data_IF_848010700712
#
_entry.id   IF_848010700712
#
_cell.length_a   1.000
_cell.length_b   1.000
_cell.length_c   1.000
_cell.angle_alpha   90.00
_cell.angle_beta   90.00
_cell.angle_gamma   90.00
#
_symmetry.space_group_name_H-M   'P 1'
#
loop_
_entity.id
_entity.type
_entity.pdbx_description
1 polymer ?
#
# COMPACT_ATOMS: atom_id res chain seq x y z
N UNK A 1 1.97 -37.70 10.24
CA UNK A 1 0.82 -38.77 8.82
C UNK A 1 1.63 -38.52 7.64
N UNK A 2 1.92 -37.03 6.91
CA UNK A 2 1.73 -36.86 5.38
C UNK A 2 2.88 -36.13 4.97
N UNK A 3 4.05 -37.19 5.49
CA UNK A 3 5.03 -37.67 4.79
C UNK A 3 5.09 -38.84 4.29
N UNK A 4 4.65 -39.76 4.66
CA UNK A 4 3.87 -40.62 3.77
C UNK A 4 3.17 -40.90 2.90
N UNK A 5 2.09 -39.66 2.22
CA UNK A 5 1.03 -39.23 1.57
C UNK A 5 1.36 -38.45 0.79
N UNK A 6 2.52 -37.43 0.57
CA UNK A 6 2.71 -36.61 -0.37
C UNK A 6 3.25 -36.97 -1.74
N UNK A 7 4.49 -38.09 -1.25
CA UNK A 7 5.53 -37.86 -2.35
C UNK A 7 4.71 -38.54 -4.11
N UNK A 8 2.90 -38.92 -3.68
CA UNK A 8 2.17 -39.58 -5.12
C UNK A 8 1.84 -38.46 -6.09
N UNK A 9 1.59 -37.27 -5.54
CA UNK A 9 0.45 -36.70 -6.35
C UNK A 9 1.13 -35.36 -7.75
N UNK A 10 1.83 -36.16 -8.85
CA UNK A 10 2.68 -35.05 -10.10
C UNK A 10 1.79 -34.20 -10.18
N UNK A 11 0.65 -34.75 -10.30
CA UNK A 11 -0.88 -33.95 -11.15
C UNK A 11 -1.55 -32.74 -9.89
N UNK A 12 -1.48 -32.98 -9.06
CA UNK A 12 -1.84 -31.81 -7.64
C UNK A 12 -1.44 -30.36 -8.57
N UNK A 13 -2.81 -29.77 -8.50
CA UNK A 13 -2.40 -27.97 -9.18
C UNK A 13 -2.34 -27.22 -8.32
N UNK A 14 -3.38 -27.40 -7.08
CA UNK A 14 -3.76 -26.98 -6.23
C UNK A 14 -3.20 -27.07 -4.49
N UNK A 15 -2.88 -26.50 -3.85
CA UNK A 15 -2.36 -27.20 -2.43
C UNK A 15 -2.82 -26.57 -1.34
N UNK A 16 -3.54 -26.01 -0.52
CA UNK A 16 -4.07 -25.44 0.35
C UNK A 16 -3.67 -26.12 2.02
N UNK A 17 -2.82 -25.43 2.58
CA UNK A 17 -2.66 -25.64 3.59
C UNK A 17 -2.67 -24.56 4.82
N UNK A 18 -3.35 -23.43 4.30
CA UNK A 18 -3.43 -22.85 5.45
C UNK A 18 -4.42 -23.14 6.88
N UNK A 19 -4.97 -24.95 6.97
CA UNK A 19 -5.09 -24.65 8.59
C UNK A 19 -4.45 -26.06 8.78
N UNK A 20 -2.99 -25.60 8.66
CA UNK A 20 -2.64 -26.60 9.12
C UNK A 20 -1.65 -25.98 10.37
N UNK A 21 -2.12 -26.78 11.71
CA UNK A 21 -1.97 -25.58 12.96
C UNK A 21 -0.43 -25.21 12.84
N UNK A 22 -0.69 -23.65 12.88
CA UNK A 22 0.27 -22.67 13.25
C UNK A 22 0.72 -22.93 14.37
N UNK A 23 0.80 -23.93 15.32
CA UNK A 23 1.11 -24.08 16.67
C UNK A 23 2.60 -23.19 16.69
N UNK A 24 2.41 -22.56 17.46
CA UNK A 24 3.48 -21.10 17.66
C UNK A 24 4.74 -21.60 18.42
N UNK A 25 4.65 -22.81 18.83
CA UNK A 25 6.13 -23.48 19.18
C UNK A 25 7.11 -23.63 18.43
N UNK A 26 8.24 -23.24 19.04
CA UNK A 26 9.69 -23.72 18.16
C UNK A 26 10.11 -24.99 17.70
N UNK A 27 9.09 -26.02 18.34
CA UNK A 27 9.22 -27.76 16.89
C UNK A 27 8.41 -27.62 15.76
N UNK A 28 7.88 -26.61 15.37
CA UNK A 28 7.59 -26.25 13.99
C UNK A 28 8.39 -26.17 12.72
N UNK A 29 9.60 -26.01 12.62
CA UNK A 29 10.40 -25.23 12.43
C UNK A 29 11.23 -27.12 11.35
N UNK A 30 11.44 -27.85 11.83
CA UNK A 30 11.80 -28.98 11.24
C UNK A 30 10.40 -30.26 10.58
N UNK A 31 9.34 -29.37 10.93
CA UNK A 31 8.32 -29.55 10.03
C UNK A 31 7.78 -29.10 8.83
N UNK A 32 8.30 -27.32 8.97
CA UNK A 32 8.07 -27.16 7.65
C UNK A 32 9.19 -27.28 6.78
N UNK A 33 10.49 -27.04 7.35
CA UNK A 33 11.72 -27.55 6.38
C UNK A 33 10.88 -29.02 5.76
N UNK A 34 10.55 -30.04 6.49
CA UNK A 34 10.15 -31.25 6.09
C UNK A 34 8.81 -31.16 5.02
N UNK A 35 8.49 -29.90 4.77
CA UNK A 35 7.44 -30.15 3.98
C UNK A 35 7.85 -29.89 2.24
N UNK A 36 8.39 -28.77 2.39
CA UNK A 36 9.46 -28.04 1.21
C UNK A 36 9.92 -29.01 0.11
N UNK A 37 10.46 -30.40 0.80
CA UNK A 37 11.10 -31.19 -0.39
C UNK A 37 10.02 -32.17 -0.77
N UNK A 38 8.86 -32.80 -0.63
CA UNK A 38 8.22 -33.17 -1.60
C UNK A 38 7.42 -32.05 -2.29
N UNK A 39 7.35 -30.58 -1.74
CA UNK A 39 6.58 -30.31 -2.88
C UNK A 39 7.45 -29.33 -4.47
N UNK A 40 8.71 -29.82 -4.02
CA UNK A 40 10.00 -30.22 -5.52
C UNK A 40 9.28 -31.17 -6.42
N UNK A 41 8.85 -32.38 -6.18
CA UNK A 41 8.28 -33.36 -6.95
C UNK A 41 6.42 -33.33 -7.75
N UNK A 42 6.33 -31.74 -7.28
CA UNK A 42 4.89 -31.28 -7.46
C UNK A 42 4.73 -30.45 -8.85
N UNK A 43 5.51 -30.71 -9.97
CA UNK A 43 6.04 -29.81 -10.80
C UNK A 43 4.65 -29.38 -11.51
N UNK A 44 3.66 -29.87 -11.30
CA UNK A 44 1.53 -29.31 -11.66
C UNK A 44 0.92 -28.43 -10.87
N UNK A 45 1.87 -28.06 -9.94
CA UNK A 45 1.58 -27.21 -9.05
C UNK A 45 1.53 -25.98 -9.21
N UNK A 46 0.18 -25.45 -9.36
CA UNK A 46 -0.08 -23.94 -10.19
C UNK A 46 -0.31 -22.98 -8.85
N UNK A 47 -1.14 -23.58 -7.40
CA UNK A 47 -1.20 -22.92 -6.58
C UNK A 47 -1.15 -23.06 -5.22
N UNK A 48 -0.58 -22.47 -4.27
CA UNK A 48 -0.18 -22.58 -3.54
C UNK A 48 -0.48 -22.15 -2.24
N UNK A 49 -1.45 -22.07 -0.91
CA UNK A 49 -1.43 -21.66 -0.28
C UNK A 49 -0.81 -22.28 1.20
N UNK A 50 -0.13 -21.91 2.52
CA UNK A 50 0.49 -22.09 3.36
C UNK A 50 0.72 -21.36 4.13
N UNK A 51 0.67 -21.75 5.66
CA UNK A 51 0.50 -20.44 6.76
C UNK A 51 1.93 -20.15 6.89
N UNK A 52 3.32 -21.00 7.10
CA UNK A 52 4.44 -20.29 7.10
C UNK A 52 5.17 -21.29 6.90
N UNK A 53 6.05 -20.77 5.95
CA UNK A 53 7.42 -21.54 5.37
C UNK A 53 8.96 -20.84 6.04
N UNK A 54 9.66 -21.57 5.87
CA UNK A 54 11.13 -20.88 5.71
C UNK A 54 12.11 -20.47 4.57
N UNK A 55 13.11 -19.73 4.64
CA UNK A 55 13.58 -19.58 3.42
C UNK A 55 14.02 -20.57 2.44
N UNK A 56 14.42 -21.21 2.81
CA UNK A 56 15.32 -22.81 2.73
C UNK A 56 13.46 -23.40 1.31
N UNK A 57 12.58 -23.32 2.40
CA UNK A 57 11.71 -24.02 1.21
C UNK A 57 11.32 -22.66 0.38
N UNK A 58 11.11 -21.54 0.63
CA UNK A 58 11.11 -20.45 -0.33
C UNK A 58 12.30 -20.89 -1.50
N UNK A 59 13.41 -21.35 -1.44
CA UNK A 59 14.49 -21.66 -2.29
C UNK A 59 14.25 -23.37 -3.12
N UNK A 60 13.17 -23.94 -2.57
CA UNK A 60 12.63 -25.12 -3.21
C UNK A 60 11.30 -24.58 -3.96
N UNK A 61 10.73 -23.92 -3.50
CA UNK A 61 8.98 -23.31 -4.13
C UNK A 61 9.51 -22.22 -5.48
N UNK A 62 11.29 -21.58 -5.31
CA UNK A 62 11.37 -21.33 -6.73
C UNK A 62 11.61 -22.34 -7.56
N UNK A 63 12.35 -23.41 -7.32
CA UNK A 63 11.94 -24.79 -8.59
C UNK A 63 10.87 -24.97 -9.27
N UNK A 64 9.75 -24.71 -8.84
CA UNK A 64 8.37 -24.94 -9.39
C UNK A 64 7.84 -24.01 -10.72
N UNK A 65 7.99 -25.04 -11.53
CA UNK A 65 8.12 -23.98 -13.19
C UNK A 65 6.61 -23.70 -13.54
N UNK A 66 5.51 -24.27 -12.90
CA UNK A 66 4.50 -24.11 -12.76
C UNK A 66 3.30 -22.96 -12.10
N UNK A 67 4.07 -22.83 -10.90
CA UNK A 67 3.76 -21.95 -9.49
C UNK A 67 3.27 -20.60 -10.01
N UNK A 68 1.93 -20.10 -10.38
CA UNK A 68 1.51 -18.49 -10.85
C UNK A 68 0.71 -18.19 -9.44
N UNK A 69 0.47 -18.81 -8.30
CA UNK A 69 -0.14 -18.15 -7.11
C UNK A 69 0.62 -18.71 -5.73
N UNK A 70 1.01 -18.07 -5.42
CA UNK A 70 1.73 -18.36 -3.61
C UNK A 70 1.15 -17.03 -3.15
N UNK A 71 0.95 -18.32 -1.63
CA UNK A 71 0.69 -16.96 -0.36
C UNK A 71 0.94 -18.18 0.67
N UNK A 72 2.14 -16.97 1.56
CA UNK A 72 2.63 -17.74 2.85
C UNK A 72 2.86 -16.69 3.52
N UNK A 73 3.22 -17.12 4.83
CA UNK A 73 4.10 -15.90 5.67
C UNK A 73 5.50 -16.98 5.83
N UNK A 74 6.65 -16.23 5.71
CA UNK A 74 7.87 -16.17 5.36
C UNK A 74 8.63 -16.23 6.90
N UNK A 75 9.20 -17.31 7.39
CA UNK A 75 10.46 -17.09 8.37
C UNK A 75 11.68 -17.46 7.99
N UNK A 76 12.55 -16.00 8.56
CA UNK A 76 13.75 -15.98 8.55
C UNK A 76 15.09 -16.46 9.62
N UNK A 77 14.63 -17.59 9.89
CA UNK A 77 15.05 -18.57 10.82
C UNK A 77 16.26 -19.24 9.85
N UNK A 78 17.80 -18.52 10.33
CA UNK A 78 18.59 -19.58 9.90
C UNK A 78 19.82 -18.42 9.89
N UNK A 79 20.91 -18.63 9.43
CA UNK A 79 22.52 -17.45 9.93
C UNK A 79 22.92 -17.61 8.22
N UNK A 80 22.56 -18.79 7.45
CA UNK A 80 23.15 -18.61 5.89
C UNK A 80 22.35 -18.41 5.13
N UNK A 81 22.42 -17.11 4.74
CA UNK A 81 22.08 -16.34 3.56
C UNK A 81 22.85 -17.07 2.23
N UNK A 82 22.36 -18.05 1.56
CA UNK A 82 22.87 -18.63 0.22
C UNK A 82 22.62 -17.19 -0.70
N UNK A 83 24.01 -16.82 -1.82
CA UNK A 83 24.02 -16.08 -2.81
C UNK A 83 23.00 -16.31 -3.87
N UNK A 84 22.28 -17.63 -4.00
CA UNK A 84 21.17 -17.68 -5.20
C UNK A 84 20.22 -16.95 -5.20
N UNK A 85 20.30 -16.48 -6.59
CA UNK A 85 18.76 -15.78 -6.98
C UNK A 85 17.25 -16.68 -6.82
N UNK A 86 16.14 -16.64 -6.78
CA UNK A 86 15.34 -17.13 -6.54
C UNK A 86 14.55 -16.65 -7.29
N UNK A 87 14.68 -17.78 -8.42
CA UNK A 87 13.82 -17.49 -9.57
C UNK A 87 12.38 -18.25 -9.77
N UNK A 88 11.49 -17.28 -10.48
CA UNK A 88 9.96 -17.77 -10.28
C UNK A 88 9.51 -17.36 -11.39
N UNK A 89 9.65 -18.49 -12.61
CA UNK A 89 9.82 -17.82 -13.88
C UNK A 89 7.67 -17.46 -14.44
N UNK A 90 7.04 -18.26 -13.51
CA UNK A 90 5.54 -18.52 -13.83
C UNK A 90 4.92 -17.41 -12.67
N UNK A 91 5.26 -17.40 -11.85
CA UNK A 91 4.70 -16.63 -10.79
C UNK A 91 4.42 -15.05 -11.06
N UNK A 92 2.88 -15.06 -10.88
CA UNK A 92 1.93 -13.83 -11.03
C UNK A 92 1.27 -13.01 -9.88
N UNK A 93 0.72 -14.34 -8.80
CA UNK A 93 0.45 -13.36 -8.15
C UNK A 93 1.40 -14.23 -6.87
N UNK A 94 1.62 -13.16 -5.75
CA UNK A 94 2.21 -13.86 -4.36
C UNK A 94 1.77 -12.46 -3.20
N UNK A 95 1.04 -13.59 -2.08
CA UNK A 95 0.95 -12.88 -0.73
C UNK A 95 1.80 -13.32 0.31
N UNK A 96 2.97 -11.70 1.12
CA UNK A 96 3.76 -12.80 1.54
C UNK A 96 3.65 -12.08 2.91
N UNK A 97 3.91 -13.10 3.75
CA UNK A 97 3.14 -12.37 5.45
C UNK A 97 4.86 -12.56 5.57
N UNK A 98 5.24 -11.32 6.63
CA UNK A 98 6.27 -11.43 7.25
C UNK A 98 6.38 -10.60 8.76
N UNK A 99 7.33 -11.40 9.87
CA UNK A 99 7.37 -10.51 10.78
C UNK A 99 8.26 -9.64 10.89
N UNK A 100 7.46 -8.65 11.94
CA UNK A 100 8.22 -6.85 11.97
C UNK A 100 9.63 -6.57 12.00
N UNK A 101 10.45 -7.89 13.30
CA UNK A 101 11.28 -7.98 13.18
C UNK A 101 12.40 -8.27 12.04
N UNK A 102 11.82 -9.41 11.21
CA UNK A 102 12.06 -9.99 9.96
C UNK A 102 12.65 -8.92 8.78
N UNK A 103 12.14 -7.89 8.94
CA UNK A 103 12.21 -6.96 8.00
C UNK A 103 13.19 -6.67 6.57
N UNK A 104 14.22 -6.65 7.67
CA UNK A 104 15.75 -6.84 6.93
C UNK A 104 15.78 -7.79 6.41
N UNK A 105 15.85 -9.01 6.81
CA UNK A 105 16.48 -10.31 6.38
C UNK A 105 14.95 -10.41 4.77
N UNK A 106 13.57 -10.10 4.83
CA UNK A 106 12.57 -10.11 4.04
C UNK A 106 12.88 -9.44 3.11
N UNK A 107 13.46 -7.90 2.99
CA UNK A 107 13.57 -7.08 2.04
C UNK A 107 15.09 -7.71 1.31
N UNK A 108 16.01 -8.68 2.08
CA UNK A 108 16.55 -9.00 1.19
C UNK A 108 16.54 -10.14 0.36
N UNK A 109 15.72 -10.94 1.01
CA UNK A 109 14.95 -11.87 -0.18
C UNK A 109 14.36 -11.59 -1.11
N UNK A 110 13.46 -10.01 -0.97
CA UNK A 110 12.82 -9.81 -1.61
C UNK A 110 13.67 -8.93 -3.06
N UNK A 111 14.75 -8.76 -2.91
CA UNK A 111 16.34 -8.46 -3.88
C UNK A 111 16.83 -9.25 -4.45
N UNK A 112 16.73 -11.00 -3.93
CA UNK A 112 17.28 -12.17 -4.57
C UNK A 112 16.21 -12.81 -5.55
N UNK A 113 14.44 -12.25 -4.89
CA UNK A 113 13.96 -12.63 -5.98
C UNK A 113 13.60 -12.54 -7.51
N UNK A 114 13.67 -13.15 -8.66
CA UNK A 114 13.43 -12.40 -9.73
C UNK A 114 11.81 -13.33 -10.20
N UNK A 115 11.31 -12.46 -10.50
CA UNK A 115 9.64 -13.32 -10.65
C UNK A 115 9.15 -12.29 -12.19
N UNK A 116 9.50 -12.03 -13.17
CA UNK A 116 9.44 -11.30 -14.19
C UNK A 116 7.88 -11.45 -14.89
N UNK A 117 7.15 -11.98 -14.50
CA UNK A 117 5.31 -12.19 -14.40
C UNK A 117 4.86 -11.62 -13.30
N UNK A 118 5.37 -11.52 -12.20
CA UNK A 118 4.51 -10.77 -11.07
C UNK A 118 3.79 -9.31 -11.51
N UNK A 119 2.85 -9.64 -11.53
CA UNK A 119 1.64 -8.74 -11.56
C UNK A 119 0.87 -8.33 -10.66
N UNK A 120 0.89 -8.85 -8.90
CA UNK A 120 0.19 -8.71 -7.81
C UNK A 120 1.26 -8.95 -6.69
N UNK A 121 1.44 -8.05 -6.06
CA UNK A 121 2.56 -8.85 -4.50
C UNK A 121 1.50 -7.65 -3.17
N UNK A 122 1.20 -8.56 -2.59
CA UNK A 122 0.89 -8.35 -0.99
C UNK A 122 1.85 -8.92 -0.12
N UNK A 123 2.09 -7.69 1.11
CA UNK A 123 3.08 -8.44 1.74
C UNK A 123 2.18 -7.78 3.16
N UNK A 124 2.05 -8.98 4.26
CA UNK A 124 1.52 -8.60 5.14
C UNK A 124 2.63 -8.93 6.56
N UNK A 125 2.23 -7.71 7.08
CA UNK A 125 3.21 -7.80 8.20
C UNK A 125 2.66 -7.99 9.95
N UNK A 126 2.97 -8.72 10.19
CA UNK A 126 2.62 -9.53 11.76
C UNK A 126 3.41 -8.96 12.61
N UNK A 127 2.83 -7.81 13.58
CA UNK A 127 3.14 -7.24 14.61
C UNK A 127 2.81 -7.92 15.83
N UNK A 128 3.34 -8.56 16.90
CA UNK A 128 2.82 -8.85 17.72
C UNK A 128 1.68 -7.69 18.96
N UNK A 129 0.76 -7.79 19.44
CA UNK A 129 -0.19 -7.38 20.20
C UNK A 129 1.10 -6.74 21.52
N UNK A 130 1.95 -6.86 21.68
CA UNK A 130 2.93 -6.17 23.05
C UNK A 130 4.12 -6.37 22.06
N UNK A 131 4.82 -5.73 22.29
CA UNK A 131 5.80 -5.15 21.90
C UNK A 131 6.52 -4.93 23.30
N UNK A 132 7.67 -6.01 23.59
CA UNK A 132 8.79 -5.34 25.10
C UNK A 132 9.44 -3.90 24.59
N UNK A 133 10.28 -3.28 25.57
CA UNK A 133 10.51 -2.20 25.84
C UNK A 133 12.00 -2.71 24.56
N UNK A 134 12.82 -3.71 24.06
CA UNK A 134 13.59 -4.09 23.59
C UNK A 134 13.10 -4.02 22.06
N UNK A 135 12.30 -4.85 21.97
CA UNK A 135 11.63 -4.63 20.37
C UNK A 135 11.15 -3.77 19.69
N UNK A 136 10.62 -2.78 20.77
CA UNK A 136 10.24 -1.68 20.20
C UNK A 136 11.58 -0.68 19.93
N UNK A 137 12.80 -0.98 20.14
CA UNK A 137 14.02 -0.51 19.38
C UNK A 137 14.50 -1.30 18.13
N UNK A 138 14.05 -2.12 17.87
CA UNK A 138 14.13 -3.55 16.63
C UNK A 138 12.99 -3.03 15.73
N UNK A 139 11.72 -2.14 15.83
CA UNK A 139 10.80 -1.47 15.13
C UNK A 139 11.20 -1.06 14.06
N UNK A 140 10.77 -1.11 12.60
CA UNK A 140 11.34 -0.60 11.15
C UNK A 140 11.57 0.88 11.34
N UNK A 141 12.68 1.22 10.97
CA UNK A 141 13.20 2.32 10.74
C UNK A 141 13.38 3.04 8.81
N UNK A 142 13.40 4.35 9.08
CA UNK A 142 13.53 5.12 7.47
C UNK A 142 14.10 4.31 6.49
N UNK A 143 15.22 4.12 7.41
CA UNK A 143 16.38 3.42 6.11
C UNK A 143 15.75 1.65 5.95
N UNK A 144 14.75 0.82 6.86
CA UNK A 144 14.20 -0.03 6.59
C UNK A 144 13.16 -0.34 5.57
N UNK A 145 12.46 1.09 5.75
CA UNK A 145 11.48 0.99 4.78
C UNK A 145 11.99 1.21 3.03
N UNK A 146 12.98 2.19 3.00
CA UNK A 146 13.40 2.85 1.81
C UNK A 146 14.69 1.73 1.12
N UNK A 147 15.41 0.48 1.85
CA UNK A 147 15.39 -0.51 0.93
C UNK A 147 14.28 -1.70 1.06
N UNK A 148 13.14 -0.98 1.55
CA UNK A 148 12.17 -2.33 0.74
C UNK A 148 11.49 -1.86 -0.71
N UNK A 149 11.70 -0.36 -0.32
CA UNK A 149 10.91 0.37 -1.00
C UNK A 149 11.95 0.00 -3.07
N UNK A 150 13.23 -0.28 -2.48
CA UNK A 150 14.51 -0.58 -3.12
C UNK A 150 14.27 -2.07 -4.49
N UNK A 151 13.94 -2.68 -3.33
CA UNK A 151 14.13 -4.42 -3.46
C UNK A 151 12.47 -4.44 -4.35
N UNK A 152 11.47 -3.73 -3.96
CA UNK A 152 10.17 -3.77 -4.74
C UNK A 152 9.95 -3.05 -6.03
N UNK A 153 11.34 -2.30 -6.35
CA UNK A 153 11.15 -1.47 -7.89
C UNK A 153 11.72 -2.30 -8.62
N UNK A 154 12.35 -3.85 -8.15
CA UNK A 154 12.87 -4.71 -9.37
C UNK A 154 11.67 -5.58 -9.90
N UNK A 155 10.79 -5.33 -8.73
CA UNK A 155 9.45 -6.22 -10.04
C UNK A 155 8.60 -4.96 -10.91
N UNK A 156 9.27 -5.02 -11.81
CA UNK A 156 9.18 -3.98 -12.84
C UNK A 156 7.73 -4.35 -14.08
N UNK A 157 7.23 -5.51 -13.60
CA UNK A 157 5.99 -5.96 -13.97
C UNK A 157 4.69 -5.47 -13.60
N UNK A 158 4.57 -5.10 -12.09
CA UNK A 158 3.62 -4.95 -11.12
C UNK A 158 2.62 -4.30 -11.82
N UNK A 159 1.28 -4.24 -11.36
CA UNK A 159 0.40 -3.79 -11.82
C UNK A 159 -0.60 -3.16 -10.60
N UNK A 160 -0.57 -4.21 -9.28
CA UNK A 160 -0.75 -4.05 -8.02
C UNK A 160 0.10 -4.32 -6.74
N UNK A 161 0.54 -3.36 -5.95
CA UNK A 161 1.23 -3.63 -5.21
C UNK A 161 0.54 -3.18 -3.57
N UNK A 162 0.26 -3.92 -2.81
CA UNK A 162 -0.09 -3.94 -1.43
C UNK A 162 1.00 -3.67 -0.41
N UNK A 163 1.05 -3.48 0.55
CA UNK A 163 2.09 -3.26 1.55
C UNK A 163 0.83 -2.89 2.93
N UNK A 164 0.28 -4.06 3.82
CA UNK A 164 -0.66 -3.80 4.87
C UNK A 164 0.70 -3.94 5.62
N UNK A 165 0.30 -3.73 6.83
CA UNK A 165 1.23 -3.20 7.62
C UNK A 165 0.49 -3.44 9.41
N UNK A 166 -0.89 -4.13 8.91
CA UNK A 166 -1.42 -4.42 10.48
C UNK A 166 -2.32 -3.73 10.46
N UNK A 167 -3.73 -3.77 10.31
CA UNK A 167 -5.47 -3.63 10.68
C UNK A 167 -5.76 -3.82 12.27
N UNK A 168 -5.11 -4.06 13.12
CA UNK A 168 -5.46 -4.75 14.68
C UNK A 168 -5.90 -3.37 14.81
N UNK A 169 -5.94 -1.94 14.44
CA UNK A 169 -6.58 -0.67 14.95
C UNK A 169 -6.02 -0.40 15.99
N UNK A 170 -4.78 -1.29 17.01
CA UNK A 170 -4.76 -0.75 18.30
C UNK A 170 -3.44 -0.55 18.42
N UNK A 171 -2.52 -0.02 17.61
CA UNK A 171 -0.97 -0.02 17.68
C UNK A 171 -0.54 1.30 17.03
N UNK A 172 -1.17 2.79 17.15
CA UNK A 172 -0.12 3.91 17.17
C UNK A 172 1.35 3.70 17.03
N UNK A 173 2.19 3.35 18.24
CA UNK A 173 3.75 2.80 18.17
C UNK A 173 3.87 1.60 17.68
N UNK A 174 4.13 1.38 16.01
CA UNK A 174 4.62 0.12 15.27
C UNK A 174 5.63 1.03 14.78
N UNK A 175 5.90 2.02 14.76
CA UNK A 175 6.80 2.74 14.52
C UNK A 175 7.93 3.53 14.99
N UNK A 176 9.26 3.63 14.47
CA UNK A 176 10.34 4.15 15.38
C UNK A 176 9.95 5.40 15.44
N UNK A 177 10.49 6.17 16.09
CA UNK A 177 10.03 7.96 15.56
C UNK A 177 10.62 8.56 14.77
N UNK A 178 11.73 8.02 14.10
CA UNK A 178 12.35 8.41 12.71
C UNK A 178 12.10 7.65 11.28
N UNK A 179 11.09 6.74 11.41
CA UNK A 179 10.63 5.62 10.76
C UNK A 179 9.12 6.82 9.88
N UNK A 180 10.09 6.96 8.66
CA UNK A 180 8.94 8.28 7.68
C UNK A 180 9.15 7.49 6.00
N UNK A 181 8.77 7.22 5.45
CA UNK A 181 9.16 7.40 4.11
C UNK A 181 8.46 8.82 3.31
N UNK A 182 9.74 9.71 2.89
CA UNK A 182 9.90 10.84 2.18
C UNK A 182 9.61 10.53 0.58
N UNK A 183 9.25 11.56 0.27
CA UNK A 183 9.64 11.73 -1.66
C UNK A 183 10.45 10.95 -2.44
N UNK A 184 11.81 11.34 -1.69
CA UNK A 184 12.79 10.30 -2.44
C UNK A 184 12.86 9.05 -2.24
N UNK A 185 12.25 8.69 -0.87
CA UNK A 185 12.41 6.80 -1.22
C UNK A 185 11.33 6.41 -1.94
N UNK A 186 9.68 6.81 -1.88
CA UNK A 186 9.00 6.86 -2.54
C UNK A 186 9.27 6.27 -4.38
N UNK A 187 9.85 7.95 -4.54
CA UNK A 187 10.34 7.84 -5.94
C UNK A 187 10.93 6.68 -6.55
N UNK A 188 11.86 5.68 -6.02
CA UNK A 188 12.28 4.15 -6.51
C UNK A 188 11.29 3.29 -6.85
N UNK A 189 10.30 3.71 -6.55
CA UNK A 189 8.55 2.67 -7.30
C UNK A 189 8.24 3.53 -8.56
N UNK A 190 8.77 5.03 -9.05
CA UNK A 190 8.72 5.32 -9.94
C UNK A 190 8.61 4.34 -11.43
N UNK A 191 9.81 3.55 -10.89
CA UNK A 191 10.06 2.61 -12.34
C UNK A 191 8.91 1.48 -13.03
N UNK A 192 7.77 1.48 -11.96
CA UNK A 192 6.84 0.89 -12.01
C UNK A 192 5.63 1.51 -12.95
N UNK A 193 6.23 1.48 -14.03
CA UNK A 193 5.44 2.00 -14.74
C UNK A 193 3.69 1.59 -15.29
N UNK A 194 3.96 0.39 -15.16
CA UNK A 194 2.12 -0.56 -15.12
C UNK A 194 1.60 -0.32 -13.63
N UNK A 195 2.20 0.18 -12.90
CA UNK A 195 1.33 0.23 -12.03
C UNK A 195 -0.07 1.15 -11.67
N UNK A 196 -1.42 0.48 -11.29
CA UNK A 196 -2.50 0.59 -11.35
C UNK A 196 -3.41 1.04 -9.79
N UNK A 197 -2.26 0.11 -8.72
CA UNK A 197 -2.53 0.01 -7.59
C UNK A 197 -1.86 0.13 -6.63
N UNK A 198 -1.69 1.12 -5.54
CA UNK A 198 -0.51 1.03 -4.83
C UNK A 198 -1.55 1.21 -3.33
N UNK A 199 -0.77 0.31 -2.56
CA UNK A 199 -1.34 0.53 -1.26
C UNK A 199 -0.11 -0.20 -0.01
N UNK A 200 -0.09 1.34 0.48
CA UNK A 200 0.93 1.19 1.52
C UNK A 200 0.81 1.69 2.81
N UNK A 201 -0.02 0.99 3.29
CA UNK A 201 -0.51 1.39 5.29
C UNK A 201 0.21 0.23 6.35
N UNK A 202 -0.08 0.35 6.99
CA UNK A 202 0.11 2.24 8.00
C UNK A 202 1.23 2.71 7.92
N UNK A 203 2.00 3.17 6.56
CA UNK A 203 3.46 3.24 6.89
C UNK A 203 3.38 5.08 6.92
N UNK A 204 4.07 5.57 7.95
CA UNK A 204 3.88 6.94 8.21
C UNK A 204 4.95 7.84 6.41
N UNK A 205 4.10 8.69 6.42
CA UNK A 205 5.14 9.67 5.10
C UNK A 205 5.09 10.83 5.28
N UNK A 206 5.99 11.38 4.37
CA UNK A 206 6.70 12.68 4.53
C UNK A 206 6.42 13.34 3.56
N UNK A 207 5.57 13.65 2.83
CA UNK A 207 4.88 14.31 1.48
C UNK A 207 4.70 15.61 1.42
N UNK A 208 5.39 15.82 -0.01
CA UNK A 208 5.56 17.36 -0.55
C UNK A 208 4.75 17.40 -1.61
N UNK A 209 4.14 19.15 -1.62
CA UNK A 209 3.41 19.02 -3.04
C UNK A 209 4.21 18.90 -4.42
N UNK A 210 5.57 18.82 -4.08
CA UNK A 210 6.51 18.23 -5.18
C UNK A 210 6.42 16.74 -5.78
N UNK A 211 6.21 16.03 -4.10
CA UNK A 211 5.84 14.71 -4.43
C UNK A 211 4.89 14.13 -4.84
N UNK A 212 3.74 15.00 -4.86
CA UNK A 212 2.19 14.99 -5.58
C UNK A 212 2.31 15.05 -6.95
N UNK A 213 3.14 15.66 -7.19
CA UNK A 213 3.25 15.84 -8.86
C UNK A 213 4.14 15.23 -9.60
N UNK A 214 5.04 14.63 -8.81
CA UNK A 214 6.27 13.55 -9.31
C UNK A 214 5.02 12.00 -9.00
N UNK A 215 4.35 12.07 -8.27
CA UNK A 215 3.70 10.42 -8.42
C UNK A 215 2.20 10.41 -9.51
N UNK A 216 1.51 11.92 -9.85
CA UNK A 216 0.83 12.18 -10.81
C UNK A 216 1.32 11.89 -11.88
N UNK A 217 2.96 12.62 -12.00
CA UNK A 217 3.58 12.58 -13.61
C UNK A 217 3.90 11.02 -13.85
N UNK A 218 4.26 10.34 -12.36
CA UNK A 218 5.21 8.64 -12.49
C UNK A 218 4.26 7.44 -12.87
N UNK A 219 2.48 7.87 -12.30
CA UNK A 219 1.85 6.57 -12.34
C UNK A 219 0.09 7.72 -13.12
N UNK A 220 0.22 7.57 -14.42
CA UNK A 220 -0.59 8.63 -15.00
C UNK A 220 -2.45 7.65 -15.07
N UNK A 221 -1.95 6.53 -15.37
CA UNK A 221 -2.95 5.72 -15.39
C UNK A 221 -3.11 5.05 -13.69
N UNK A 222 -2.78 5.39 -12.75
CA UNK A 222 -3.45 4.96 -11.37
C UNK A 222 -4.90 4.65 -11.23
N UNK A 223 -5.35 3.76 -10.53
CA UNK A 223 -6.75 3.70 -10.63
C UNK A 223 -6.93 3.58 -8.49
N UNK A 224 -6.15 3.46 -8.07
CA UNK A 224 -6.48 3.49 -6.29
C UNK A 224 -4.46 3.71 -6.18
N UNK A 225 -4.73 4.89 -5.67
CA UNK A 225 -4.05 5.20 -4.79
C UNK A 225 -4.21 5.52 -2.76
N UNK A 226 -3.59 4.46 -1.98
CA UNK A 226 -3.31 5.03 -0.90
C UNK A 226 -2.00 4.99 -0.30
N UNK A 227 -1.81 6.12 0.37
CA UNK A 227 -0.05 5.78 1.13
C UNK A 227 -0.36 6.42 2.36
N UNK A 228 -0.03 5.57 2.95
CA UNK A 228 -0.46 6.29 4.65
C UNK A 228 -1.48 6.40 5.30
N UNK A 229 -1.47 6.35 6.46
CA UNK A 229 -2.34 6.43 8.06
C UNK A 229 -2.05 6.85 9.19
N UNK A 230 -2.33 8.05 9.46
CA UNK A 230 -1.69 8.59 10.23
C UNK A 230 -2.28 7.92 11.74
N UNK A 231 -2.15 6.89 11.94
CA UNK A 231 -2.18 6.07 13.07
C UNK A 231 -2.31 7.00 14.40
N UNK A 232 -2.87 6.82 15.49
CA UNK A 232 -3.47 7.83 16.40
C UNK A 232 -2.31 8.97 17.16
N UNK A 233 -1.84 9.41 17.11
CA UNK A 233 -0.83 10.30 17.92
C UNK A 233 0.48 10.51 17.27
N UNK A 234 0.61 10.38 15.73
CA UNK A 234 1.49 9.91 14.78
C UNK A 234 1.53 11.56 14.40
N UNK A 235 0.32 12.34 14.38
CA UNK A 235 0.00 13.50 13.97
C UNK A 235 1.08 14.83 13.90
N UNK A 236 1.22 14.52 15.81
CA UNK A 236 2.32 15.66 16.21
C UNK A 236 3.66 15.21 15.20
N UNK A 237 4.34 14.04 14.91
CA UNK A 237 5.85 13.87 14.72
C UNK A 237 5.95 14.17 12.90
N UNK A 238 4.89 13.71 12.45
CA UNK A 238 4.75 14.03 10.65
C UNK A 238 4.17 15.44 10.36
N UNK A 239 5.22 16.28 9.95
CA UNK A 239 5.03 17.49 9.31
C UNK A 239 4.47 17.55 7.53
N UNK A 240 3.70 16.30 7.31
CA UNK A 240 2.71 16.45 5.91
C UNK A 240 2.04 18.02 6.12
N UNK A 241 2.39 18.40 5.00
CA UNK A 241 2.69 19.95 4.56
C UNK A 241 1.24 19.90 3.47
N UNK A 242 0.87 18.57 3.06
CA UNK A 242 -0.23 18.11 1.71
C UNK A 242 -1.18 18.95 2.56
N UNK A 243 -1.66 20.32 1.20
CA UNK A 243 -3.13 21.04 1.39
C UNK A 243 -3.94 19.98 0.14
N UNK A 244 -5.60 20.53 0.52
CA UNK A 244 -5.91 20.16 -0.70
C UNK A 244 -6.12 20.70 -1.78
N UNK A 245 -5.32 22.16 -2.17
CA UNK A 245 -4.72 22.65 -3.08
C UNK A 245 -3.49 21.76 -3.84
N UNK A 246 -2.74 20.81 -3.15
CA UNK A 246 -1.67 19.99 -3.77
C UNK A 246 -2.44 19.17 -4.52
N UNK A 247 -3.72 18.49 -4.52
CA UNK A 247 -3.75 17.72 -5.28
C UNK A 247 -4.02 17.97 -6.37
N UNK A 248 -4.50 19.02 -7.10
CA UNK A 248 -4.18 19.69 -8.46
C UNK A 248 -3.77 18.56 -9.63
N UNK A 249 -2.16 18.56 -9.39
CA UNK A 249 -1.81 17.65 -10.16
C UNK A 249 -2.29 15.72 -10.66
N UNK A 250 -2.68 15.73 -9.37
CA UNK A 250 -3.58 14.32 -9.55
C UNK A 250 -4.67 14.41 -10.28
N UNK A 251 -5.36 15.24 -9.81
CA UNK A 251 -6.57 15.75 -10.59
C UNK A 251 -6.83 15.83 -11.93
N UNK A 252 -5.41 16.71 -12.76
CA UNK A 252 -5.05 16.90 -13.93
C UNK A 252 -4.10 15.57 -14.80
N UNK A 253 -3.45 14.69 -13.97
CA UNK A 253 -3.14 13.71 -14.78
C UNK A 253 -3.48 12.13 -14.07
N UNK A 254 -4.08 12.04 -13.40
CA UNK A 254 -5.04 10.55 -13.04
C UNK A 254 -5.88 10.15 -13.71
N UNK A 255 -6.28 10.49 -14.69
CA UNK A 255 -7.62 10.69 -15.42
C UNK A 255 -8.38 9.11 -15.30
N UNK A 256 -8.07 7.84 -14.63
CA UNK A 256 -8.34 6.50 -14.15
C UNK A 256 -8.40 6.92 -12.83
N UNK A 257 -7.84 7.57 -12.28
CA UNK A 257 -8.19 7.29 -10.26
C UNK A 257 -9.59 7.25 -9.68
N UNK A 258 -9.44 6.47 -8.73
CA UNK A 258 -11.27 6.28 -8.16
C UNK A 258 -11.39 6.24 -6.86
N UNK A 259 -9.93 5.78 -6.13
CA UNK A 259 -9.68 6.09 -5.11
C UNK A 259 -8.38 6.20 -4.50
N UNK A 260 -8.74 7.41 -3.49
CA UNK A 260 -7.08 8.38 -2.99
C UNK A 260 -7.31 8.67 -1.84
N UNK A 261 -6.22 7.87 -0.83
CA UNK A 261 -5.84 7.93 0.43
C UNK A 261 -4.78 8.90 0.50
N UNK A 262 -4.64 9.92 0.78
CA UNK A 262 -3.40 10.38 1.43
C UNK A 262 -3.48 11.31 2.90
N UNK A 263 -2.36 11.68 3.54
CA UNK A 263 -2.65 12.14 4.79
C UNK A 263 -2.23 14.00 4.56
N UNK A 264 -4.10 14.30 4.66
CA UNK A 264 -4.22 15.46 4.09
C UNK A 264 -3.82 16.61 5.69
N UNK A 265 -3.26 17.45 5.82
CA UNK A 265 -3.30 18.66 6.59
C UNK A 265 -4.61 19.42 6.30
N UNK A 266 -5.22 20.05 7.03
CA UNK A 266 -6.17 20.81 7.02
C UNK A 266 -5.98 22.09 8.46
N UNK A 267 -5.11 23.24 7.64
CA UNK A 267 -4.91 24.25 8.61
C UNK A 267 -5.77 25.03 9.25
N UNK A 268 -6.11 25.25 10.23
CA UNK A 268 -7.57 26.20 10.80
C UNK A 268 -7.62 27.67 10.40
N UNK A 269 -6.72 28.07 9.60
CA UNK A 269 -6.54 29.53 9.47
C UNK A 269 -6.66 29.84 8.04
N UNK A 270 -6.59 29.40 7.00
CA UNK A 270 -6.38 28.86 5.44
C UNK A 270 -8.05 29.57 4.26
N UNK A 271 -9.56 29.95 5.05
CA UNK A 271 -10.01 30.24 4.67
C UNK A 271 -10.41 31.55 3.71
N UNK A 272 -9.15 32.06 3.95
CA UNK A 272 -9.00 33.66 2.73
C UNK A 272 -8.70 33.64 1.65
N UNK A 273 -8.51 32.16 1.34
CA UNK A 273 -7.59 31.82 0.23
C UNK A 273 -8.29 31.79 -1.54
N UNK A 274 -8.14 32.42 -2.02
CA UNK A 274 -9.03 32.47 -3.12
C UNK A 274 -9.02 31.15 -3.81
N UNK A 275 -10.20 30.65 -4.17
CA UNK A 275 -10.62 29.10 -4.83
C UNK A 275 -10.06 28.56 -5.84
N UNK A 276 -9.23 27.85 -6.40
CA UNK A 276 -8.70 27.81 -7.47
C UNK A 276 -9.77 28.18 -8.57
N UNK A 277 -9.56 28.43 -10.15
CA UNK A 277 -10.31 28.68 -11.08
C UNK A 277 -10.36 27.48 -11.12
N UNK A 278 -12.24 26.86 -12.34
CA UNK A 278 -12.27 26.20 -12.50
C UNK A 278 -11.27 25.46 -13.49
N UNK A 279 -11.18 24.17 -12.89
CA UNK A 279 -10.29 22.69 -13.89
C UNK A 279 -11.02 21.87 -14.51
N UNK A 280 -10.58 21.74 -15.76
CA UNK A 280 -10.96 20.45 -16.85
C UNK A 280 -10.33 19.04 -16.58
N UNK A 281 -10.88 19.06 -15.27
CA UNK A 281 -10.60 18.06 -14.73
C UNK A 281 -11.58 16.82 -15.05
N UNK A 282 -10.56 15.44 -15.74
CA UNK A 282 -11.78 14.37 -16.05
C UNK A 282 -11.19 13.06 -15.12
N UNK A 283 -10.76 13.26 -13.52
CA UNK A 283 -10.54 12.59 -12.95
C UNK A 283 -11.92 11.77 -12.19
N UNK A 284 -12.15 10.38 -12.49
CA UNK A 284 -13.10 9.84 -11.69
C UNK A 284 -13.26 9.86 -10.53
N UNK A 285 -12.62 10.57 -9.48
CA UNK A 285 -12.39 9.83 -7.77
C UNK A 285 -13.56 9.80 -7.51
N UNK A 286 -13.89 9.08 -6.89
CA UNK A 286 -15.43 8.28 -6.02
C UNK A 286 -14.86 8.73 -4.86
N UNK A 287 -13.64 8.09 -4.07
CA UNK A 287 -13.42 7.66 -2.35
C UNK A 287 -12.17 8.70 -2.62
N UNK A 288 -12.06 9.44 -1.48
CA UNK A 288 -10.71 10.30 -0.63
C UNK A 288 -11.21 9.84 0.48
N UNK A 289 -9.83 9.58 0.99
CA UNK A 289 -9.24 9.17 2.48
C UNK A 289 -8.25 10.35 2.73
N UNK A 290 -8.55 11.18 3.71
CA UNK A 290 -7.69 12.05 4.17
C UNK A 290 -7.14 12.15 5.39
N UNK A 291 -6.59 10.87 5.67
CA UNK A 291 -5.86 10.56 6.89
C UNK A 291 -7.53 9.83 7.69
N UNK A 292 -6.79 10.02 9.53
CA UNK A 292 -7.47 9.36 10.12
C UNK A 292 -9.04 10.32 10.43
N UNK A 293 -10.02 9.69 11.85
CA UNK A 293 -10.74 10.52 12.01
C UNK A 293 -10.83 11.49 12.30
N UNK A 294 -11.65 12.44 12.20
CA UNK A 294 -11.38 13.76 13.08
C UNK A 294 -11.13 14.93 11.72
N UNK A 295 -10.57 14.96 10.85
CA UNK A 295 -10.23 15.99 9.94
C UNK A 295 -11.30 16.48 9.11
N UNK A 296 -11.72 17.75 9.65
CA UNK A 296 -12.76 18.55 9.80
C UNK A 296 -12.31 19.40 8.45
N UNK A 297 -12.67 19.32 7.20
CA UNK A 297 -12.69 20.31 5.66
C UNK A 297 -13.61 21.04 6.63
N UNK A 298 -12.69 22.56 5.95
CA UNK A 298 -13.31 23.69 5.58
C UNK A 298 -14.44 23.95 4.79
N UNK A 299 -15.17 25.27 4.45
CA UNK A 299 -16.01 25.14 3.52
C UNK A 299 -15.22 25.31 1.79
N UNK A 300 -14.17 25.75 2.67
CA UNK A 300 -12.98 26.17 0.95
C UNK A 300 -12.79 25.25 0.10
N UNK A 301 -12.32 24.25 1.49
CA UNK A 301 -11.89 22.56 1.14
C UNK A 301 -12.74 21.99 0.47
N UNK A 302 -13.81 21.96 0.67
CA UNK A 302 -14.71 21.47 -0.03
C UNK A 302 -14.92 21.65 -1.49
N UNK A 303 -14.80 23.03 -1.59
CA UNK A 303 -15.10 23.94 -2.84
C UNK A 303 -13.96 23.38 -3.85
N UNK A 304 -13.19 23.03 -3.53
CA UNK A 304 -11.78 23.03 -3.90
C UNK A 304 -11.67 21.83 -4.30
N UNK A 305 -11.80 20.75 -3.65
CA UNK A 305 -12.35 19.38 -3.89
C UNK A 305 -13.49 19.16 -5.51
N UNK A 306 -14.42 19.61 -4.76
CA UNK A 306 -15.66 19.79 -5.62
C UNK A 306 -15.51 20.13 -7.34
N UNK A 307 -14.58 21.10 -6.94
CA UNK A 307 -13.92 22.10 -8.26
C UNK A 307 -13.26 20.44 -8.84
N UNK A 308 -12.21 19.88 -8.56
CA UNK A 308 -11.19 19.17 -8.94
C UNK A 308 -11.43 18.01 -9.36
N UNK A 309 -12.77 17.10 -7.98
CA UNK A 309 -12.84 15.84 -8.47
C UNK A 309 -14.70 16.09 -8.17
N UNK A 310 -15.51 16.47 -8.96
CA UNK A 310 -16.85 16.37 -8.97
C UNK A 310 -17.95 15.46 -8.65
N UNK A 311 -17.30 14.86 -9.19
CA UNK A 311 -18.00 13.07 -8.38
C UNK A 311 -17.40 12.74 -7.15
N UNK A 312 -16.60 12.91 -5.81
CA UNK A 312 -15.81 12.45 -5.06
C UNK A 312 -17.14 12.29 -4.10
N UNK A 313 -17.11 11.07 -3.69
CA UNK A 313 -17.50 10.92 -1.91
C UNK A 313 -16.66 10.93 -1.13
N UNK A 314 -16.54 11.44 0.32
CA UNK A 314 -15.68 11.25 1.34
C UNK A 314 -16.09 10.18 1.97
N UNK A 315 -15.59 9.28 2.14
CA UNK A 315 -16.07 7.91 3.10
C UNK A 315 -16.29 7.91 4.16
N UNK A 316 -15.41 8.98 4.87
CA UNK A 316 -14.73 8.82 6.26
C UNK A 316 -15.53 10.09 7.59
N UNK A 317 -16.72 10.44 7.09
CA UNK A 317 -17.38 11.54 8.15
C UNK A 317 -18.36 10.97 8.50
N UNK A 318 -18.05 10.42 9.95
CA UNK A 318 -18.80 10.04 10.90
C UNK A 318 -19.58 10.85 11.52
N UNK A 319 -19.79 12.01 11.41
CA UNK A 319 -19.73 13.46 12.00
C UNK A 319 -20.57 14.71 11.43
N UNK A 320 -19.91 14.76 10.09
CA UNK A 320 -20.52 15.72 9.01
C UNK A 320 -21.82 15.54 8.97
N UNK A 321 -23.00 16.20 9.51
CA UNK A 321 -24.53 16.01 9.03
C UNK A 321 -24.52 15.87 7.27
N UNK A 322 -24.94 14.60 6.74
CA UNK A 322 -25.23 14.71 5.45
C UNK A 322 -25.55 15.43 4.81
N UNK A 323 -26.87 16.85 5.61
CA UNK A 323 -27.57 17.71 4.88
C UNK A 323 -26.55 18.93 5.25
N UNK A 324 -25.25 19.03 5.81
CA UNK A 324 -24.21 20.21 5.68
C UNK A 324 -23.44 20.27 4.41
N UNK A 325 -23.18 18.82 4.08
CA UNK A 325 -23.02 18.38 2.71
C UNK A 325 -23.43 18.80 1.66
N UNK A 326 -24.85 17.98 1.37
CA UNK A 326 -25.46 18.66 0.49
C UNK A 326 -26.17 19.70 0.47
N UNK A 327 -25.88 21.36 1.54
CA UNK A 327 -25.96 22.59 1.50
C UNK A 327 -24.83 23.11 0.77
N UNK A 328 -23.90 22.47 1.53
CA UNK A 328 -22.19 23.16 0.57
C UNK A 328 -22.23 22.51 -0.61
N UNK A 329 -22.69 21.64 -1.29
CA UNK A 329 -22.88 21.00 -3.07
C UNK A 329 -23.55 22.12 -3.43
N UNK A 330 -24.52 22.43 -3.00
CA UNK A 330 -25.88 23.62 -3.74
C UNK A 330 -25.37 24.78 -3.33
N UNK A 331 -24.26 25.02 -2.28
CA UNK A 331 -23.98 26.72 -2.10
C UNK A 331 -22.76 26.75 -3.43
N UNK A 332 -21.80 25.78 -3.43
CA UNK A 332 -20.72 25.49 -4.68
C UNK A 332 -21.29 25.89 -6.07
N UNK A 333 -22.31 25.30 -6.10
CA UNK A 333 -23.11 25.07 -7.17
C UNK A 333 -23.43 26.22 -8.03
N UNK A 334 -24.56 26.89 -6.84
CA UNK A 334 -25.37 28.37 -6.84
C UNK A 334 -23.69 29.93 -7.18
N UNK A 335 -22.55 29.55 -6.15
CA UNK A 335 -21.82 30.26 -6.38
C UNK A 335 -21.28 30.41 -7.77
N UNK A 336 -20.78 29.15 -8.39
CA UNK A 336 -20.40 28.75 -9.56
C UNK A 336 -21.09 29.25 -10.59
N UNK A 337 -22.38 28.69 -10.40
CA UNK A 337 -23.35 29.48 -11.83
C UNK A 337 -23.38 31.18 -11.63
N UNK A 338 -23.22 31.96 -10.30
CA UNK A 338 -23.53 33.27 -10.56
C UNK A 338 -22.16 33.54 -10.87
N UNK A 339 -20.70 33.28 -10.72
CA UNK A 339 -20.22 33.79 -11.59
C UNK A 339 -19.92 33.23 -13.14
N UNK A 340 -20.35 32.49 -13.77
CA UNK A 340 -20.64 32.03 -14.81
C UNK A 340 -21.66 32.88 -15.78
N UNK A 341 -22.33 33.37 -15.01
CA UNK A 341 -23.77 34.81 -15.53
C UNK A 341 -23.11 35.55 -15.39
N UNK A 342 -22.26 36.11 -14.03
CA UNK A 342 -21.59 37.43 -14.17
C UNK A 342 -20.83 37.63 -15.42
N UNK A 343 -19.72 36.48 -15.55
CA UNK A 343 -18.58 36.29 -16.90
C UNK A 343 -19.17 36.52 -18.32
N UNK A 344 -20.52 36.39 -18.42
CA UNK A 344 -21.55 35.96 -19.43
C UNK A 344 -22.02 37.48 -19.86
N UNK A 345 -22.22 38.34 -18.61
CA UNK A 345 -22.86 39.71 -19.00
C UNK A 345 -21.44 40.55 -19.39
N UNK A 346 -20.34 39.99 -18.49
CA UNK A 346 -19.15 41.08 -19.14
C UNK A 346 -18.85 41.01 -20.15
N UNK A 347 -19.20 39.87 -20.61
CA UNK A 347 -18.96 39.70 -22.19
C UNK A 347 -19.80 40.30 -23.25
N UNK A 348 -20.85 40.37 -22.88
CA UNK A 348 -21.91 41.07 -23.78
C UNK A 348 -22.15 42.58 -23.56
N UNK A 349 -21.69 42.97 -22.52
CA UNK A 349 -20.91 44.50 -22.58
C UNK A 349 -20.40 45.21 -23.42
#
# INVERSE_FOLDING_TARGET
MLQATLPCAPVLQVLDAHTWPANRNVDHLEHIASISRPLLHMRALVRLWISAISLEAMEHLAFLPSLENLSCCVRMLGREQTSTKLQYPSLKHATLGVHWDELSEFTRMLDRMVAPRLNILTIEYFVPRALSRAERRALPSTSHLDALCAALATFTALVSLDVDLGDDGEFPHMWRHDACLNGTALSRLFVLRNLRSLVMMPIPFDLRPHDIEAIAAAWPEMQSLRVGDMAPGLEQRTESLLRVDDLLPIALHCTQLTMLGLPLRIPAQYDDDPIPGPVDSVCPLRSLHAGEQGVTFSVRDAAVLTTFFPGVIMEDYSEIDSRDIEALRMTVLIETMTLLVRRERERRA
#
